data_IF_658821888371
#
_entry.id   IF_658821888371
#
_cell.length_a   1.000
_cell.length_b   1.000
_cell.length_c   1.000
_cell.angle_alpha   90.00
_cell.angle_beta   90.00
_cell.angle_gamma   90.00
#
_symmetry.space_group_name_H-M   'P 1'
#
loop_
_entity.id
_entity.type
_entity.pdbx_description
1 polymer ?
#
# COMPACT_ATOMS: atom_id res chain seq x y z
N UNK A 1 -10.03 3.18 0.29
CA UNK A 1 -8.71 3.08 -0.54
C UNK A 1 -8.22 1.69 0.20
N UNK A 2 -7.50 0.92 -0.39
CA UNK A 2 -7.15 -0.53 0.18
C UNK A 2 -6.41 -0.83 -0.35
N UNK A 3 -4.89 -0.29 0.87
CA UNK A 3 -3.58 -0.74 0.50
C UNK A 3 -3.03 -2.63 0.99
N UNK A 4 -2.59 -2.84 0.86
CA UNK A 4 -1.62 -3.94 1.62
C UNK A 4 -1.12 -3.90 2.72
N UNK A 5 -1.21 -3.90 4.05
CA UNK A 5 -0.59 -3.83 5.00
C UNK A 5 0.72 -4.69 5.14
N UNK A 6 0.82 -6.02 4.99
CA UNK A 6 1.84 -7.35 5.25
C UNK A 6 1.39 -8.56 4.41
N UNK A 7 2.44 -9.21 4.19
CA UNK A 7 2.16 -10.62 4.03
C UNK A 7 2.15 -11.59 5.67
N UNK A 8 1.60 -12.28 5.63
CA UNK A 8 1.72 -13.41 6.53
C UNK A 8 1.19 -15.12 5.97
N UNK A 9 2.66 -15.73 5.79
CA UNK A 9 2.18 -17.09 5.30
C UNK A 9 1.56 -16.55 4.03
N UNK A 10 0.77 -17.46 3.19
CA UNK A 10 -0.06 -17.41 2.48
C UNK A 10 -1.41 -16.38 2.05
N UNK A 11 -1.32 -15.68 3.43
CA UNK A 11 -2.33 -14.48 3.39
C UNK A 11 -2.06 -13.39 3.40
N UNK A 12 -2.49 -12.08 2.25
CA UNK A 12 -2.01 -10.57 2.68
C UNK A 12 -3.17 -9.82 3.59
N UNK A 13 -2.55 -9.00 4.46
CA UNK A 13 -3.43 -8.75 5.13
C UNK A 13 -3.64 -6.99 4.08
N UNK A 14 -5.04 -6.83 4.21
CA UNK A 14 -5.41 -5.65 3.35
C UNK A 14 -6.08 -4.63 4.30
N UNK A 15 -5.47 -3.13 4.33
CA UNK A 15 -5.93 -2.29 5.36
C UNK A 15 -7.55 -1.90 4.05
N UNK A 16 -8.20 -1.87 4.11
CA UNK A 16 -9.56 -0.63 3.53
C UNK A 16 -10.09 0.03 4.38
N UNK A 17 -9.51 1.07 4.35
CA UNK A 17 -10.03 2.51 5.74
C UNK A 17 -9.76 2.37 7.00
N UNK A 18 -9.09 1.97 7.48
CA UNK A 18 -8.73 1.82 8.73
C UNK A 18 -9.51 -0.02 9.23
N UNK A 19 -10.00 -0.92 8.41
CA UNK A 19 -10.42 -2.15 8.65
C UNK A 19 -9.85 -3.43 7.61
N UNK A 20 -8.85 -4.10 8.78
CA UNK A 20 -8.02 -5.10 8.39
C UNK A 20 -8.82 -6.28 8.29
N UNK A 21 -8.19 -7.31 6.75
CA UNK A 21 -9.04 -8.60 6.79
C UNK A 21 -7.97 -8.97 5.93
N UNK A 22 -7.98 -10.54 5.84
CA UNK A 22 -6.88 -11.32 4.97
C UNK A 22 -7.53 -11.66 3.82
N UNK A 23 -6.59 -12.07 3.11
CA UNK A 23 -7.00 -12.89 1.55
C UNK A 23 -6.07 -13.29 1.05
N UNK A 24 -6.34 -14.45 0.21
CA UNK A 24 -4.68 -15.49 0.13
C UNK A 24 -4.20 -14.50 -0.95
N UNK A 25 -2.73 -14.87 -0.78
CA UNK A 25 -2.03 -14.08 -1.52
C UNK A 25 -1.71 -14.28 -2.64
N UNK A 26 -2.57 -15.30 -3.14
CA UNK A 26 -2.51 -16.00 -4.95
C UNK A 26 -3.76 -14.77 -5.49
N UNK A 27 -4.66 -14.61 -4.69
CA UNK A 27 -5.17 -13.79 -5.65
C UNK A 27 -4.95 -12.13 -5.42
N UNK A 28 -3.34 -12.27 -5.51
CA UNK A 28 -2.71 -10.81 -5.74
C UNK A 28 -1.94 -11.07 -7.29
N UNK A 29 -1.69 -9.85 -7.86
CA UNK A 29 -0.24 -9.88 -8.53
C UNK A 29 0.33 -10.87 -8.08
N UNK A 30 2.11 -10.99 -9.03
CA UNK A 30 2.56 -11.66 -8.23
C UNK A 30 3.53 -10.93 -7.87
N UNK A 31 3.78 -9.29 -8.78
CA UNK A 31 4.83 -8.65 -8.24
C UNK A 31 4.11 -7.45 -7.06
N UNK A 32 2.87 -7.89 -5.88
CA UNK A 32 2.41 -7.44 -5.20
C UNK A 32 3.51 -7.28 -4.03
N UNK A 33 3.06 -5.93 -3.18
CA UNK A 33 3.97 -5.72 -2.52
C UNK A 33 3.41 -5.02 -0.86
N UNK A 34 3.95 -5.27 0.11
CA UNK A 34 3.51 -4.17 1.30
C UNK A 34 3.71 -3.03 0.67
N UNK A 35 2.50 -2.32 1.44
CA UNK A 35 2.28 -0.67 0.88
C UNK A 35 1.41 -0.37 -0.06
N UNK A 36 1.60 -1.70 -1.20
CA UNK A 36 0.91 -1.51 -2.54
C UNK A 36 -0.41 -0.83 -2.31
N UNK A 37 -1.21 -0.22 -3.04
CA UNK A 37 -2.36 0.56 -3.21
C UNK A 37 -2.95 -0.58 -4.14
N UNK A 38 -4.22 -1.15 -4.05
CA UNK A 38 -4.73 -2.18 -4.83
C UNK A 38 -6.37 -1.88 -5.20
N UNK A 39 -6.80 -2.57 -6.00
CA UNK A 39 -8.35 -1.96 -6.44
C UNK A 39 -8.75 -3.14 -7.12
N UNK A 40 -9.89 -3.48 -6.89
CA UNK A 40 -10.62 -4.33 -7.47
C UNK A 40 -11.33 -4.16 -8.52
N UNK A 41 -11.71 -5.39 -9.70
CA UNK A 41 -12.65 -4.42 -11.04
C UNK A 41 -13.96 -5.27 -10.76
N UNK A 42 -14.85 -5.26 -11.51
CA UNK A 42 -16.26 -5.50 -11.19
C UNK A 42 -16.46 -6.76 -11.49
N UNK A 43 -15.09 -7.71 -12.21
CA UNK A 43 -15.33 -9.25 -11.72
C UNK A 43 -14.46 -10.08 -10.68
N UNK A 44 -13.93 -9.09 -9.95
CA UNK A 44 -13.68 -9.16 -8.42
C UNK A 44 -11.94 -9.21 -8.58
N UNK A 45 -11.39 -9.29 -10.00
CA UNK A 45 -9.98 -9.30 -10.22
C UNK A 45 -9.21 -8.22 -9.43
N UNK A 46 -8.01 -8.48 -8.98
CA UNK A 46 -7.17 -7.41 -7.91
C UNK A 46 -6.20 -7.03 -9.15
N UNK A 47 -6.15 -5.15 -8.93
CA UNK A 47 -4.87 -4.65 -9.85
C UNK A 47 -4.02 -3.82 -8.50
N UNK A 48 -3.05 -4.03 -8.69
CA UNK A 48 -1.86 -3.03 -8.14
C UNK A 48 -2.09 -1.23 -9.01
N UNK A 49 -2.65 -0.68 -8.74
CA UNK A 49 -2.55 1.06 -8.64
C UNK A 49 -0.95 1.76 -8.32
N UNK A 50 0.06 1.26 -9.35
CA UNK A 50 1.37 1.60 -9.59
C UNK A 50 1.39 3.05 -8.96
N UNK A 51 0.77 3.41 -10.27
CA UNK A 51 0.62 5.31 -9.59
C UNK A 51 0.44 5.57 -8.80
N UNK A 52 -0.44 5.48 -8.49
CA UNK A 52 -1.12 5.88 -6.95
C UNK A 52 -0.37 5.55 -5.70
N UNK A 53 0.34 4.19 -5.73
CA UNK A 53 0.97 3.93 -4.63
C UNK A 53 2.39 4.45 -5.19
N UNK A 54 2.92 5.06 -6.25
CA UNK A 54 4.41 5.69 -6.26
C UNK A 54 4.09 7.23 -5.66
N UNK A 55 2.62 7.50 -5.99
CA UNK A 55 2.07 8.93 -5.34
C UNK A 55 2.22 9.43 -4.01
N UNK A 56 1.67 8.01 -3.42
CA UNK A 56 1.90 7.76 -1.92
C UNK A 56 3.00 8.42 -1.32
N UNK A 57 3.97 7.59 -1.65
CA UNK A 57 5.42 7.23 -1.22
C UNK A 57 6.19 8.34 -1.25
N UNK A 58 5.99 9.03 -2.56
CA UNK A 58 6.51 9.94 -3.27
C UNK A 58 5.91 11.21 -2.15
N UNK A 59 4.47 11.46 -1.78
CA UNK A 59 4.09 12.55 -1.04
C UNK A 59 4.66 12.16 1.06
N UNK A 60 4.81 10.99 1.06
CA UNK A 60 5.57 10.54 2.24
C UNK A 60 6.98 10.91 2.51
N UNK A 61 7.83 10.55 1.73
CA UNK A 61 9.31 11.19 1.53
C UNK A 61 9.37 12.54 1.27
N UNK A 62 8.62 13.53 0.92
CA UNK A 62 8.60 15.07 0.69
C UNK A 62 8.29 16.00 2.44
N UNK A 63 7.08 15.12 2.96
CA UNK A 63 6.82 15.21 4.35
C UNK A 63 8.22 14.77 5.05
N UNK A 64 8.73 13.74 5.00
CA UNK A 64 9.77 13.11 5.81
C UNK A 64 10.91 14.34 6.25
N UNK A 65 11.00 14.34 4.21
CA UNK A 65 12.25 15.66 3.93
C UNK A 65 11.95 16.81 5.08
N UNK A 66 10.96 17.35 4.66
CA UNK A 66 10.65 18.47 5.44
C UNK A 66 10.81 18.80 7.28
N UNK A 67 10.50 17.64 8.06
CA UNK A 67 10.38 16.99 8.79
C UNK A 67 11.97 17.17 9.13
N UNK A 68 12.68 16.53 9.00
CA UNK A 68 14.72 16.17 8.64
C UNK A 68 15.47 17.96 8.61
N UNK A 69 14.75 18.82 7.50
CA UNK A 69 15.26 20.04 7.02
C UNK A 69 14.94 20.93 8.87
N UNK A 70 13.53 20.58 9.32
CA UNK A 70 13.22 21.26 10.67
C UNK A 70 13.74 20.76 11.81
N UNK A 71 14.49 19.77 11.47
CA UNK A 71 15.09 19.17 13.02
C UNK A 71 16.95 19.82 12.66
N UNK A 72 16.98 19.97 11.34
CA UNK A 72 18.57 20.48 11.39
C UNK A 72 18.98 21.80 11.63
N UNK A 73 17.72 22.84 11.48
CA UNK A 73 17.73 24.03 11.60
C UNK A 73 18.04 24.35 13.51
N UNK A 74 17.38 22.94 14.24
CA UNK A 74 17.64 23.34 15.73
C UNK A 74 19.19 23.18 16.08
#
# INVERSE_FOLDING_TARGET
MKSIDRFEGDIAIIDDDGKLYGMRRDMLPSDAAEGDIIAADEHGNITIQKEATDAWRLSLWQRLKLLSDESERD
#
